data_IF_992583415254
#
_entry.id   IF_992583415254
#
_cell.length_a   1.000
_cell.length_b   1.000
_cell.length_c   1.000
_cell.angle_alpha   90.00
_cell.angle_beta   90.00
_cell.angle_gamma   90.00
#
_symmetry.space_group_name_H-M   'P 1'
#
loop_
_entity.id
_entity.type
_entity.pdbx_description
1 polymer ?
#
# COMPACT_ATOMS: atom_id res chain seq x y z
N UNK A 1 28.63 -11.94 -15.80
CA UNK A 1 28.27 -11.25 -14.73
C UNK A 1 27.87 -11.04 -13.18
N UNK A 2 28.53 -11.26 -12.55
CA UNK A 2 28.36 -11.64 -10.96
C UNK A 2 27.05 -10.19 -10.97
N UNK A 3 25.64 -10.47 -10.69
CA UNK A 3 24.40 -9.34 -10.49
C UNK A 3 24.79 -8.90 -9.08
N UNK A 4 24.35 -7.38 -8.99
CA UNK A 4 24.81 -6.69 -7.52
C UNK A 4 23.43 -6.77 -7.31
N UNK A 5 23.28 -7.06 -5.72
CA UNK A 5 22.26 -7.48 -5.01
C UNK A 5 21.60 -5.87 -4.78
N UNK A 6 20.41 -5.71 -4.75
CA UNK A 6 20.40 -4.26 -4.64
C UNK A 6 18.45 -4.56 -4.01
N UNK A 7 18.04 -3.70 -2.70
CA UNK A 7 16.87 -3.82 -2.35
C UNK A 7 15.68 -3.00 -2.60
N UNK A 8 14.51 -3.12 -3.57
CA UNK A 8 13.67 -1.87 -3.65
C UNK A 8 12.25 -2.57 -2.10
N UNK A 9 12.56 -1.27 -0.94
CA UNK A 9 11.41 -0.98 -0.78
C UNK A 9 10.40 -0.48 -1.04
N UNK A 10 9.59 -0.33 -1.41
CA UNK A 10 8.22 -0.13 -2.04
C UNK A 10 7.17 0.22 -1.19
N UNK A 11 6.59 1.93 -1.12
CA UNK A 11 5.44 1.88 -0.31
C UNK A 11 4.26 1.62 -1.05
N UNK A 12 3.39 1.04 -0.45
CA UNK A 12 1.96 0.44 -0.60
C UNK A 12 1.46 1.78 -1.22
N UNK A 13 0.90 2.48 -0.26
CA UNK A 13 -0.75 3.86 -0.37
C UNK A 13 -0.16 4.84 -1.38
N UNK A 14 -1.23 5.00 -2.44
CA UNK A 14 -0.44 5.95 -3.10
C UNK A 14 1.21 5.64 -3.81
N UNK A 15 1.48 4.49 -3.91
CA UNK A 15 3.10 4.60 -4.06
C UNK A 15 3.16 3.26 -5.22
N UNK A 16 2.62 1.99 -4.57
CA UNK A 16 2.60 1.15 -5.41
C UNK A 16 1.57 0.30 -6.19
N UNK A 17 0.42 1.17 -4.74
CA UNK A 17 -0.91 0.84 -5.61
C UNK A 17 -1.83 2.32 -5.46
N UNK A 18 -3.06 2.10 -6.46
CA UNK A 18 -3.17 3.16 -6.32
C UNK A 18 -4.67 3.89 -5.39
N UNK A 19 -4.51 4.67 -4.84
CA UNK A 19 -5.40 5.36 -3.50
C UNK A 19 -4.10 4.74 -2.36
N UNK A 20 -4.97 4.92 -1.57
CA UNK A 20 -4.49 4.62 -0.01
C UNK A 20 -5.03 2.94 0.10
N UNK A 21 -4.68 2.62 1.26
CA UNK A 21 -4.82 1.33 1.71
C UNK A 21 -5.62 0.77 2.87
N UNK A 22 -6.64 -0.03 2.85
CA UNK A 22 -7.80 1.09 3.01
C UNK A 22 -8.83 1.92 2.23
N UNK A 23 -8.09 0.88 0.51
CA UNK A 23 -8.98 1.63 -0.47
C UNK A 23 -10.25 1.27 -0.36
N UNK A 24 -11.10 2.27 -0.35
CA UNK A 24 -12.68 2.12 -0.54
C UNK A 24 -13.15 1.48 -1.04
N UNK A 25 -12.72 1.05 -2.84
CA UNK A 25 -12.87 -0.14 -3.29
C UNK A 25 -12.82 -1.55 -2.88
N UNK A 26 -12.05 -1.64 -2.01
CA UNK A 26 -11.42 -2.82 -1.43
C UNK A 26 -12.02 -3.23 -0.51
N UNK A 27 -12.67 -2.43 0.56
CA UNK A 27 -13.05 -1.91 1.76
C UNK A 27 -14.44 -3.01 1.03
N UNK A 28 -15.09 -1.58 0.15
CA UNK A 28 -16.37 -2.22 -0.72
C UNK A 28 -16.47 -3.72 -0.65
N UNK A 29 -15.60 -4.20 -1.66
CA UNK A 29 -15.26 -5.33 -1.67
C UNK A 29 -15.98 -6.02 -0.91
N UNK A 30 -14.60 -6.66 0.68
CA UNK A 30 -15.30 -7.37 1.56
C UNK A 30 -16.45 -7.23 1.97
N UNK A 31 -16.93 -5.65 2.64
CA UNK A 31 -18.56 -5.41 2.98
C UNK A 31 -19.47 -5.90 2.01
N UNK A 32 -19.55 -6.02 0.67
CA UNK A 32 -20.18 -6.31 -0.10
C UNK A 32 -19.96 -7.95 -0.53
N UNK A 33 -19.20 -8.61 0.23
CA UNK A 33 -19.11 -10.25 0.23
C UNK A 33 -18.89 -10.78 -1.19
N UNK A 34 -17.86 -9.89 -1.93
CA UNK A 34 -17.64 -10.49 -3.33
C UNK A 34 -16.17 -10.95 -3.13
N UNK A 35 -16.06 -11.95 -3.44
CA UNK A 35 -15.02 -13.40 -3.38
C UNK A 35 -13.90 -13.12 -3.41
N UNK A 36 -12.89 -13.85 -3.01
CA UNK A 36 -11.43 -13.24 -2.64
C UNK A 36 -10.93 -12.81 -4.25
N UNK A 37 -11.20 -14.49 -5.03
CA UNK A 37 -10.32 -13.93 -6.10
C UNK A 37 -10.75 -12.51 -7.10
N UNK A 38 -11.70 -11.65 -6.76
CA UNK A 38 -12.31 -10.56 -7.03
C UNK A 38 -11.30 -9.65 -6.52
N UNK A 39 -10.96 -9.52 -5.28
CA UNK A 39 -10.59 -8.73 -4.76
C UNK A 39 -8.80 -9.06 -5.10
N UNK A 40 -8.12 -9.87 -5.36
CA UNK A 40 -7.15 -10.01 -6.05
C UNK A 40 -7.11 -9.52 -7.37
N UNK A 41 -7.83 -9.66 -8.30
CA UNK A 41 -8.13 -9.04 -9.13
C UNK A 41 -7.90 -7.83 -9.25
N UNK A 42 -9.04 -7.11 -8.46
CA UNK A 42 -8.70 -5.60 -7.55
C UNK A 42 -7.47 -5.02 -8.06
N UNK A 43 -6.76 -5.64 -7.19
CA UNK A 43 -5.45 -5.09 -6.36
C UNK A 43 -4.72 -5.22 -7.89
N UNK A 44 -4.63 -6.24 -8.34
CA UNK A 44 -3.57 -5.97 -10.17
C UNK A 44 -3.83 -5.03 -11.20
N UNK A 45 -5.08 -4.25 -10.87
CA UNK A 45 -5.70 -3.28 -11.98
C UNK A 45 -5.16 -1.88 -10.96
N UNK A 46 -5.14 -2.17 -9.66
CA UNK A 46 -4.93 -0.78 -8.92
C UNK A 46 -2.82 -0.66 -9.04
N UNK A 47 -2.19 -1.55 -9.45
CA UNK A 47 -0.91 -1.51 -9.44
C UNK A 47 -0.60 -0.32 -10.64
N UNK A 48 0.50 0.33 -9.58
CA UNK A 48 1.03 1.32 -10.48
C UNK A 48 2.06 0.80 -11.45
N UNK A 49 2.06 0.96 -12.99
CA UNK A 49 2.81 0.48 -13.98
C UNK A 49 4.05 1.44 -13.71
N UNK A 50 4.74 2.48 -13.06
CA UNK A 50 6.12 2.46 -12.56
C UNK A 50 6.90 1.69 -12.01
N UNK A 51 6.42 0.82 -10.85
CA UNK A 51 6.72 -0.02 -10.51
C UNK A 51 7.28 -1.24 -11.39
N UNK A 52 5.99 -1.73 -12.18
CA UNK A 52 6.79 -2.76 -13.06
C UNK A 52 8.01 -2.13 -13.68
N UNK A 53 7.85 -0.97 -14.31
CA UNK A 53 9.18 -0.47 -14.94
C UNK A 53 10.16 0.12 -14.46
N UNK A 54 10.10 0.44 -13.24
CA UNK A 54 11.18 0.24 -12.27
C UNK A 54 11.89 -1.13 -12.34
N UNK A 55 11.40 -2.01 -11.50
CA UNK A 55 11.47 -3.27 -11.38
C UNK A 55 12.63 -4.17 -13.18
N UNK A 56 11.90 -4.19 -13.76
CA UNK A 56 12.39 -4.39 -15.22
C UNK A 56 13.56 -3.93 -15.60
N UNK A 57 13.69 -2.41 -15.55
CA UNK A 57 15.00 -1.66 -15.54
C UNK A 57 16.06 -2.13 -15.29
N UNK A 58 15.86 -2.33 -13.53
CA UNK A 58 16.95 -2.90 -13.04
C UNK A 58 17.53 -3.79 -13.34
N UNK A 59 16.67 -5.40 -12.83
CA UNK A 59 16.78 -5.95 -13.90
C UNK A 59 17.33 -5.96 -15.45
N UNK A 60 17.59 -5.28 -16.11
CA UNK A 60 17.56 -4.68 -17.76
C UNK A 60 18.87 -4.40 -17.50
N UNK A 61 19.57 -3.64 -16.37
CA UNK A 61 20.65 -3.38 -15.65
C UNK A 61 21.38 -4.09 -15.06
N UNK A 62 21.30 -5.16 -14.85
CA UNK A 62 21.93 -6.76 -14.84
C UNK A 62 22.12 -6.57 -12.88
N UNK A 63 21.00 -6.07 -12.34
CA UNK A 63 20.84 -5.72 -10.68
C UNK A 63 19.83 -7.26 -10.77
N UNK A 64 20.70 -7.66 -9.73
CA UNK A 64 18.97 -8.98 -8.59
C UNK A 64 18.08 -7.87 -7.51
N UNK A 65 17.22 -7.50 -7.81
CA UNK A 65 16.48 -6.58 -7.17
C UNK A 65 15.11 -7.80 -5.58
N UNK A 66 15.50 -7.81 -4.99
CA UNK A 66 15.18 -8.30 -3.74
C UNK A 66 14.08 -7.15 -3.22
N UNK A 67 12.30 -7.30 -3.79
CA UNK A 67 11.39 -6.55 -3.07
C UNK A 67 11.17 -6.48 -1.44
N UNK A 68 10.88 -5.47 -1.04
CA UNK A 68 10.51 -5.39 0.22
C UNK A 68 8.75 -4.45 0.16
N UNK A 69 7.91 -4.86 0.94
CA UNK A 69 6.57 -4.08 0.67
C UNK A 69 6.61 -3.12 2.57
N UNK A 70 6.80 -1.79 2.27
CA UNK A 70 6.87 -1.27 3.49
C UNK A 70 6.13 -0.06 3.77
N UNK A 71 4.30 -0.24 4.65
CA UNK A 71 3.83 0.62 4.58
C UNK A 71 3.40 0.71 5.67
N UNK A 72 2.66 2.52 6.05
CA UNK A 72 2.47 3.32 7.58
C UNK A 72 1.34 2.81 7.70
N UNK A 73 0.46 1.37 7.53
CA UNK A 73 -0.13 0.87 8.31
C UNK A 73 -0.88 0.83 9.99
N UNK A 74 -0.51 1.81 10.39
CA UNK A 74 -0.51 1.78 11.97
C UNK A 74 -1.50 1.19 12.45
N UNK A 75 -2.69 0.93 12.10
CA UNK A 75 -3.78 -0.07 12.81
C UNK A 75 -3.43 -1.61 13.23
N UNK A 76 -2.73 -1.75 12.28
CA UNK A 76 -2.45 -3.32 12.49
C UNK A 76 -1.47 -3.49 13.57
N UNK A 77 -0.76 -2.42 13.87
CA UNK A 77 0.24 -2.26 15.46
C UNK A 77 -0.42 -1.87 16.65
N UNK A 78 -2.04 -0.36 16.41
CA UNK A 78 -2.38 0.19 17.06
C UNK A 78 -3.79 0.35 16.47
N UNK A 79 -4.61 -0.64 16.88
CA UNK A 79 -6.24 -0.77 16.21
C UNK A 79 -7.02 0.25 17.04
N UNK A 80 -8.05 0.93 16.83
CA UNK A 80 -8.57 1.83 17.27
C UNK A 80 -10.03 1.44 17.47
N UNK A 81 -10.33 0.77 18.43
CA UNK A 81 -11.88 -0.11 18.72
C UNK A 81 -12.86 0.87 18.46
N UNK A 82 -13.99 0.66 17.50
CA UNK A 82 -14.96 1.34 18.03
C UNK A 82 -16.51 0.65 18.76
N UNK A 83 -15.87 -0.30 19.26
CA UNK A 83 -16.50 -0.80 20.18
C UNK A 83 -16.66 -0.47 21.89
N UNK A 84 -15.53 -0.36 21.82
CA UNK A 84 -14.97 -0.01 23.14
C UNK A 84 -14.07 1.40 23.39
N UNK A 85 -14.08 2.49 22.77
CA UNK A 85 -13.46 3.56 22.45
C UNK A 85 -11.96 3.43 22.81
N UNK A 86 -11.46 2.71 22.59
CA UNK A 86 -9.71 2.50 22.91
C UNK A 86 -9.35 1.96 22.27
N UNK A 87 -7.87 2.07 22.18
CA UNK A 87 -6.88 2.07 21.52
C UNK A 87 -5.87 0.19 22.00
N UNK A 88 -6.21 -0.45 20.93
CA UNK A 88 -5.40 -2.04 21.56
C UNK A 88 -4.33 -1.93 20.83
N UNK A 89 -3.40 -2.08 21.37
CA UNK A 89 -1.98 -2.40 20.78
C UNK A 89 -2.07 -4.01 20.51
N UNK A 90 -1.35 -4.15 18.93
CA UNK A 90 -1.47 -5.72 18.41
C UNK A 90 -0.57 -5.93 18.56
N UNK A 91 -0.23 -7.06 19.14
CA UNK A 91 1.38 -7.96 18.64
C UNK A 91 1.36 -8.96 18.14
N UNK A 92 1.84 -9.55 17.49
CA UNK A 92 1.98 -10.44 16.49
C UNK A 92 3.00 -11.60 16.80
N UNK A 93 3.44 -12.28 16.39
CA UNK A 93 4.77 -12.93 16.48
C UNK A 93 5.99 -12.09 16.75
N UNK A 94 6.80 -12.46 18.28
CA UNK A 94 7.40 -11.83 18.71
C UNK A 94 8.94 -11.12 17.57
N UNK A 95 9.01 -12.51 17.20
CA UNK A 95 9.76 -13.10 16.13
C UNK A 95 10.07 -11.47 15.00
N UNK A 96 8.88 -11.29 14.45
CA UNK A 96 8.61 -10.41 13.38
C UNK A 96 8.42 -9.02 13.89
N UNK A 97 8.64 -9.09 15.24
CA UNK A 97 8.68 -7.27 15.84
C UNK A 97 10.22 -7.11 15.87
N UNK A 98 11.05 -6.04 14.87
CA UNK A 98 11.76 -5.16 15.44
C UNK A 98 11.98 -4.03 16.28
N UNK A 99 10.89 -3.57 16.78
CA UNK A 99 10.03 -2.94 17.69
C UNK A 99 8.74 -2.84 18.04
N UNK A 100 8.28 -1.73 18.73
CA UNK A 100 7.04 -1.84 19.51
C UNK A 100 5.99 -0.54 18.10
N UNK A 101 6.82 -0.53 17.41
CA UNK A 101 6.03 0.20 16.19
C UNK A 101 6.22 -0.22 14.93
N UNK A 102 6.71 -1.25 14.69
CA UNK A 102 7.77 -2.12 13.65
C UNK A 102 7.07 -3.59 13.80
N UNK A 103 6.41 -3.95 12.30
CA UNK A 103 6.06 -5.62 12.22
C UNK A 103 6.79 -6.06 11.27
N UNK A 104 7.32 -7.28 10.95
CA UNK A 104 7.59 -7.90 9.47
C UNK A 104 6.89 -8.96 8.97
N UNK A 105 5.63 -8.90 8.00
CA UNK A 105 5.05 -10.03 8.20
C UNK A 105 5.96 -10.62 7.21
N UNK A 106 6.46 -12.24 7.35
CA UNK A 106 7.25 -12.45 6.48
C UNK A 106 6.81 -13.38 4.99
N UNK A 107 7.22 -13.42 4.00
CA UNK A 107 6.91 -14.27 2.84
C UNK A 107 6.24 -15.14 2.60
N UNK A 108 6.20 -16.27 3.94
CA UNK A 108 5.91 -17.65 3.86
C UNK A 108 4.07 -17.54 4.30
N UNK A 109 3.88 -16.27 4.50
CA UNK A 109 2.59 -16.40 4.96
C UNK A 109 1.65 -16.00 3.88
N UNK A 110 0.52 -16.90 3.79
CA UNK A 110 -0.19 -16.86 2.48
C UNK A 110 -1.69 -16.74 2.94
N UNK A 111 -2.44 -16.57 4.28
CA UNK A 111 -3.23 -16.23 4.37
C UNK A 111 -3.60 -15.24 5.70
N UNK A 112 -4.64 -14.41 6.54
CA UNK A 112 -4.40 -13.82 7.56
C UNK A 112 -4.79 -14.33 8.54
N UNK A 113 -5.41 -15.18 8.68
CA UNK A 113 -5.60 -16.83 9.26
C UNK A 113 -4.18 -16.75 10.28
N UNK A 114 -3.25 -17.26 9.77
CA UNK A 114 -2.04 -17.49 9.80
C UNK A 114 -1.40 -16.71 11.19
N UNK A 115 -1.71 -15.43 10.20
CA UNK A 115 -0.88 -13.86 11.07
C UNK A 115 -2.14 -13.87 12.29
N UNK A 116 -3.36 -13.99 11.94
CA UNK A 116 -4.40 -13.94 13.46
C UNK A 116 -4.21 -15.18 14.60
N UNK A 117 -3.72 -15.89 14.12
CA UNK A 117 -2.74 -16.85 14.81
C UNK A 117 -2.08 -16.74 15.75
N UNK A 118 -1.30 -15.98 15.25
CA UNK A 118 0.20 -15.11 16.20
C UNK A 118 -0.27 -14.29 17.20
N UNK A 119 -1.63 -13.81 17.49
CA UNK A 119 -1.84 -12.68 18.19
C UNK A 119 -1.48 -12.83 19.44
N UNK A 120 -0.77 -11.94 20.16
CA UNK A 120 -0.15 -11.75 21.47
C UNK A 120 -0.80 -11.04 22.38
N UNK A 121 -1.31 -10.42 22.04
CA UNK A 121 -2.21 -8.54 22.88
C UNK A 121 -2.23 -9.05 24.04
N UNK A 122 -2.49 -8.50 25.46
CA UNK A 122 -2.86 -8.33 26.17
C UNK A 122 -4.71 -8.49 26.23
N UNK A 123 -5.33 -7.91 25.12
CA UNK A 123 -6.18 -7.19 25.89
C UNK A 123 -6.59 -8.47 24.13
N UNK A 124 -7.97 -9.11 24.89
CA UNK A 124 -8.71 -9.98 24.03
C UNK A 124 -9.59 -9.24 22.62
N UNK A 125 -8.86 -9.95 21.48
CA UNK A 125 -10.19 -8.86 20.93
C UNK A 125 -11.67 -9.56 21.02
N UNK A 126 -12.45 -8.58 20.96
CA UNK A 126 -14.11 -8.82 20.28
C UNK A 126 -13.83 -9.99 18.84
N UNK A 127 -15.22 -10.25 18.73
CA UNK A 127 -15.22 -10.88 17.11
C UNK A 127 -15.81 -9.85 15.77
N UNK A 128 -16.08 -9.24 16.26
CA UNK A 128 -16.36 -7.94 15.18
C UNK A 128 -14.83 -7.00 15.26
N UNK A 129 -14.04 -7.03 16.20
CA UNK A 129 -12.18 -6.31 16.03
C UNK A 129 -11.44 -7.36 15.69
N UNK A 130 -11.36 -8.13 16.00
CA UNK A 130 -11.01 -9.44 15.02
C UNK A 130 -11.33 -9.60 13.79
N UNK A 131 -12.69 -9.67 12.91
CA UNK A 131 -12.71 -9.91 11.77
C UNK A 131 -12.35 -8.30 11.15
N UNK A 132 -12.88 -7.37 11.59
CA UNK A 132 -12.24 -6.02 11.05
C UNK A 132 -10.30 -6.48 10.72
N UNK A 133 -10.11 -6.56 12.35
CA UNK A 133 -7.79 -6.71 11.55
C UNK A 133 -7.79 -7.99 10.62
N UNK A 134 -8.71 -8.92 10.36
CA UNK A 134 -8.59 -10.07 9.49
C UNK A 134 -9.02 -9.60 8.49
N UNK A 135 -10.09 -9.11 7.97
CA UNK A 135 -10.16 -8.12 6.38
C UNK A 135 -9.16 -7.26 6.27
N UNK A 136 -8.12 -6.69 6.66
CA UNK A 136 -7.46 -5.61 6.61
C UNK A 136 -6.50 -6.65 6.39
N UNK A 137 -6.21 -7.15 7.26
CA UNK A 137 -4.64 -8.28 6.31
C UNK A 137 -4.82 -8.79 5.42
N UNK A 138 -6.17 -9.27 5.15
CA UNK A 138 -6.41 -10.13 4.00
C UNK A 138 -6.35 -9.23 2.77
N UNK A 139 -6.75 -7.94 2.74
CA UNK A 139 -6.58 -6.68 2.06
C UNK A 139 -4.73 -6.48 2.04
N UNK A 140 -4.22 -6.40 2.77
CA UNK A 140 -2.90 -6.74 2.94
C UNK A 140 -2.02 -7.43 1.98
N UNK A 141 -2.18 -8.74 2.22
CA UNK A 141 -1.91 -9.73 1.62
C UNK A 141 -2.38 -9.90 0.46
N UNK A 142 -3.72 -9.56 -0.31
CA UNK A 142 -3.82 -9.53 -1.86
C UNK A 142 -3.10 -8.54 -2.00
N UNK A 143 -2.79 -7.21 -1.78
CA UNK A 143 -2.07 -6.17 -2.51
C UNK A 143 -0.60 -6.60 -2.80
N UNK A 144 0.15 -7.63 -2.04
CA UNK A 144 1.40 -8.01 -1.76
C UNK A 144 1.36 -9.27 -2.66
N UNK A 145 0.26 -9.97 -3.07
CA UNK A 145 0.06 -11.19 -3.75
C UNK A 145 0.28 -10.57 -5.50
N UNK A 146 -0.92 -9.48 -5.37
CA UNK A 146 -0.71 -8.97 -7.02
C UNK A 146 0.60 -8.00 -7.06
N UNK A 147 1.34 -7.53 -6.69
CA UNK A 147 2.53 -7.04 -6.55
C UNK A 147 3.93 -7.76 -7.24
N UNK A 148 3.73 -9.35 -6.05
CA UNK A 148 4.19 -10.42 -6.44
C UNK A 148 4.07 -10.89 -8.29
N UNK A 149 2.80 -11.24 -8.66
CA UNK A 149 2.13 -11.35 -9.85
C UNK A 149 2.84 -10.28 -10.71
N UNK A 150 2.32 -9.08 -10.29
CA UNK A 150 2.70 -8.06 -11.29
C UNK A 150 4.49 -7.75 -11.64
N UNK A 151 5.36 -8.12 -11.06
CA UNK A 151 6.88 -7.86 -11.06
C UNK A 151 7.66 -8.91 -11.41
N UNK A 152 6.95 -10.38 -11.68
CA UNK A 152 6.89 -11.70 -11.67
C UNK A 152 8.04 -12.60 -10.88
N UNK A 153 7.98 -12.10 -9.36
CA UNK A 153 8.50 -12.37 -8.11
C UNK A 153 8.17 -14.05 -7.99
N UNK A 154 9.23 -15.11 -7.59
CA UNK A 154 9.40 -16.24 -7.63
C UNK A 154 8.46 -16.27 -6.49
N UNK A 155 8.66 -15.51 -5.35
CA UNK A 155 8.06 -15.63 -3.93
C UNK A 155 7.12 -13.97 -3.65
N UNK A 156 6.43 -14.41 -2.58
CA UNK A 156 5.96 -12.73 -2.20
C UNK A 156 6.73 -11.97 -1.19
N UNK A 157 6.84 -10.82 -1.70
CA UNK A 157 8.10 -10.21 -0.83
C UNK A 157 7.98 -10.17 0.47
N UNK A 158 8.29 -9.98 1.31
CA UNK A 158 7.72 -9.39 2.96
C UNK A 158 7.43 -8.00 2.88
N UNK A 159 6.20 -7.65 4.09
CA UNK A 159 5.61 -6.94 4.62
C UNK A 159 6.16 -6.65 5.85
N UNK A 160 6.72 -5.31 5.53
CA UNK A 160 6.99 -4.34 6.76
C UNK A 160 5.62 -3.47 7.40
N UNK A 161 5.34 -3.79 8.57
CA UNK A 161 4.54 -2.35 8.57
C UNK A 161 5.23 -1.63 10.02
N UNK A 162 4.93 -0.55 9.91
CA UNK A 162 5.38 0.20 10.96
C UNK A 162 3.94 1.35 11.24
N UNK A 163 3.98 1.88 12.45
CA UNK A 163 3.14 2.79 13.67
C UNK A 163 3.92 4.03 13.43
N UNK A 164 5.28 4.06 13.41
CA UNK A 164 6.31 5.55 13.07
C UNK A 164 6.42 5.50 11.68
N UNK A 165 6.76 7.13 11.35
CA UNK A 165 7.75 7.33 10.59
C UNK A 165 8.27 6.62 9.99
N UNK A 166 9.01 6.17 8.47
CA UNK A 166 9.41 5.45 8.40
C UNK A 166 10.89 5.49 8.56
N UNK A 167 11.50 4.67 8.35
CA UNK A 167 13.08 4.94 8.43
C UNK A 167 14.05 3.64 7.80
N UNK A 168 14.24 4.19 6.23
CA UNK A 168 14.78 3.05 5.85
C UNK A 168 16.18 2.78 6.35
N UNK A 169 17.02 2.98 6.52
CA UNK A 169 18.63 2.20 7.09
C UNK A 169 18.72 1.37 8.20
N UNK A 170 17.33 1.72 9.14
CA UNK A 170 17.47 1.60 10.98
C UNK A 170 16.69 -0.39 10.27
N UNK A 171 15.65 -0.09 9.34
CA UNK A 171 14.97 -1.40 8.69
C UNK A 171 15.44 -1.88 8.09
N UNK A 172 16.60 -1.60 6.78
CA UNK A 172 17.31 -2.69 6.62
C UNK A 172 17.92 -3.36 6.78
N UNK A 173 18.84 -2.70 8.02
CA UNK A 173 19.48 -3.24 8.83
C UNK A 173 19.12 -4.80 9.93
N UNK A 174 17.71 -4.43 10.32
CA UNK A 174 17.04 -5.26 10.93
C UNK A 174 16.79 -6.28 10.65
N UNK A 175 16.33 -6.16 9.26
CA UNK A 175 16.16 -7.18 7.90
C UNK A 175 17.33 -8.05 7.50
N UNK A 176 18.42 -7.77 8.23
CA UNK A 176 20.15 -8.29 7.94
C UNK A 176 20.20 -8.03 6.07
N UNK A 177 19.78 -6.43 5.37
CA UNK A 177 19.86 -6.20 4.37
C UNK A 177 20.96 -5.32 3.99
N UNK A 178 21.71 -4.94 3.07
CA UNK A 178 22.74 -4.00 3.30
C UNK A 178 21.99 -2.51 3.08
N UNK A 179 21.91 -1.49 3.89
CA UNK A 179 21.78 0.06 3.76
C UNK A 179 21.85 0.86 2.91
N UNK A 180 23.43 0.73 2.03
CA UNK A 180 23.85 1.43 1.18
C UNK A 180 23.10 0.88 -0.41
N UNK A 181 22.76 -0.70 -0.09
CA UNK A 181 21.92 -0.99 -1.29
C UNK A 181 20.31 -1.13 -1.15
N UNK A 182 19.98 -0.44 -0.30
CA UNK A 182 18.96 -0.28 -0.04
C UNK A 182 17.83 0.92 -0.26
N UNK A 183 16.91 1.28 -0.87
CA UNK A 183 15.93 2.02 -1.40
C UNK A 183 14.69 1.79 -1.41
N UNK A 184 13.95 3.03 -0.98
CA UNK A 184 12.68 3.15 -0.69
C UNK A 184 11.86 4.23 -1.69
N UNK A 185 11.15 3.75 -2.73
CA UNK A 185 10.05 4.67 -3.32
C UNK A 185 8.77 4.84 -2.25
N UNK A 186 8.26 6.17 -1.86
CA UNK A 186 7.83 6.49 -1.24
C UNK A 186 7.00 8.13 -1.45
N UNK A 187 6.20 8.17 -1.10
CA UNK A 187 5.31 9.31 -1.63
C UNK A 187 5.30 10.26 -0.52
N UNK A 188 5.57 10.70 0.62
CA UNK A 188 5.68 11.35 1.67
C UNK A 188 7.07 12.15 2.10
N UNK A 189 6.69 13.32 1.40
CA UNK A 189 7.66 14.32 1.09
C UNK A 189 8.57 14.67 2.51
N UNK A 190 7.95 14.30 3.68
CA UNK A 190 8.62 14.39 5.00
C UNK A 190 10.05 13.76 4.76
N UNK A 191 9.99 12.61 3.46
CA UNK A 191 11.44 11.90 3.94
C UNK A 191 12.44 12.25 2.62
N UNK A 192 12.05 13.53 2.10
CA UNK A 192 12.54 14.06 1.04
C UNK A 192 14.09 14.69 1.65
N UNK A 193 15.36 14.14 1.13
CA UNK A 193 16.59 14.53 1.22
C UNK A 193 17.07 13.65 2.75
N UNK A 194 16.64 12.07 3.13
CA UNK A 194 16.70 11.03 3.52
C UNK A 194 17.55 10.04 2.35
N UNK A 195 18.96 9.45 3.07
CA UNK A 195 19.68 8.59 2.05
C UNK A 195 18.78 7.49 2.09
N UNK A 196 18.80 7.49 0.38
CA UNK A 196 18.27 6.39 -0.14
C UNK A 196 16.95 6.68 -0.43
N UNK A 197 15.93 7.57 0.11
CA UNK A 197 14.98 8.02 -0.43
C UNK A 197 14.42 8.13 -1.17
N UNK A 198 13.68 8.08 -2.26
CA UNK A 198 13.03 8.27 -3.63
C UNK A 198 12.47 8.81 -3.24
N UNK A 199 11.76 9.70 -3.27
CA UNK A 199 10.37 11.16 -3.19
C UNK A 199 9.40 10.83 -4.55
N UNK A 200 8.75 10.50 -4.75
CA UNK A 200 7.71 9.97 -5.81
C UNK A 200 6.27 10.80 -5.86
N UNK A 201 5.82 11.26 -6.95
CA UNK A 201 4.57 11.66 -7.14
C UNK A 201 3.56 10.54 -6.97
N UNK A 202 2.20 10.83 -5.91
CA UNK A 202 0.91 10.62 -5.66
C UNK A 202 0.66 9.38 -6.95
N UNK A 203 -0.03 8.27 -6.68
CA UNK A 203 -1.09 7.79 -7.58
C UNK A 203 -2.17 7.72 -7.69
N UNK A 204 -2.71 9.00 -7.47
CA UNK A 204 -3.97 9.85 -7.79
C UNK A 204 -4.53 9.47 -8.19
N UNK A 205 -4.35 9.10 -9.80
CA UNK A 205 -4.78 9.50 -11.18
C UNK A 205 -4.09 7.89 -12.19
N UNK A 206 -4.92 7.63 -13.16
CA UNK A 206 -4.49 6.25 -13.68
C UNK A 206 -4.65 6.98 -15.40
N UNK A 207 -3.90 6.30 -16.19
CA UNK A 207 -4.56 6.20 -17.61
C UNK A 207 -5.20 6.02 -18.09
N UNK A 208 -5.63 6.67 -19.09
CA UNK A 208 -7.20 6.09 -19.72
C UNK A 208 -7.79 4.68 -20.14
N UNK A 209 -6.70 3.68 -20.59
CA UNK A 209 -6.86 2.42 -20.53
C UNK A 209 -7.01 1.77 -19.06
N UNK A 210 -6.32 2.04 -18.25
CA UNK A 210 -6.46 1.60 -17.08
C UNK A 210 -7.47 1.35 -16.22
N UNK A 211 -7.94 3.25 -16.52
CA UNK A 211 -9.04 3.50 -15.91
C UNK A 211 -10.19 3.08 -16.36
N UNK A 212 -10.42 2.73 -17.72
CA UNK A 212 -11.32 2.05 -18.58
C UNK A 212 -11.61 0.48 -18.13
N UNK A 213 -10.54 -0.42 -17.98
CA UNK A 213 -10.06 -1.59 -17.76
C UNK A 213 -10.88 -1.92 -16.42
N UNK A 214 -10.63 -1.16 -14.96
CA UNK A 214 -10.45 -0.83 -13.23
C UNK A 214 -12.48 -0.33 -14.00
N UNK A 215 -12.66 0.55 -14.88
CA UNK A 215 -13.83 0.99 -14.32
C UNK A 215 -15.39 -0.43 -14.87
N UNK A 216 -14.69 -0.74 -15.86
CA UNK A 216 -15.69 -2.11 -16.26
C UNK A 216 -15.48 -3.26 -15.51
N UNK A 217 -14.18 -3.64 -15.17
CA UNK A 217 -14.46 -4.62 -13.63
C UNK A 217 -15.19 -4.62 -13.00
N UNK A 218 -15.18 -3.33 -12.21
CA UNK A 218 -16.10 -2.81 -10.87
C UNK A 218 -17.82 -2.59 -11.66
N UNK A 219 -18.29 -2.41 -12.70
CA UNK A 219 -19.59 -2.37 -13.19
C UNK A 219 -19.88 -3.93 -13.47
N UNK A 220 -18.72 -5.08 -13.90
CA UNK A 220 -19.24 -6.40 -13.71
C UNK A 220 -19.01 -6.77 -12.40
N UNK A 221 -18.07 -7.06 -11.31
CA UNK A 221 -18.23 -7.29 -10.29
C UNK A 221 -18.97 -6.70 -8.85
N UNK A 222 -19.21 -4.94 -8.90
CA UNK A 222 -19.72 -4.69 -8.05
C UNK A 222 -20.40 -3.62 -8.59
N UNK A 223 -21.58 -3.61 -9.49
CA UNK A 223 -21.93 -1.82 -9.85
C UNK A 223 -22.47 -1.10 -8.95
N UNK A 224 -22.56 -0.16 -8.94
CA UNK A 224 -22.50 0.76 -8.06
C UNK A 224 -23.68 0.98 -7.36
N UNK A 225 -25.02 0.71 -8.41
CA UNK A 225 -26.28 0.91 -7.73
C UNK A 225 -26.86 0.20 -7.05
N UNK A 226 -25.59 -1.86 -6.86
CA UNK A 226 -25.93 -2.74 -5.64
C UNK A 226 -25.15 -2.47 -4.63
N UNK A 227 -24.20 -0.95 -4.48
CA UNK A 227 -23.77 -0.35 -3.32
C UNK A 227 -25.63 -0.74 -2.23
N UNK A 228 -24.65 -1.22 -0.96
CA UNK A 228 -25.71 -0.92 0.38
C UNK A 228 -25.37 0.74 0.53
N UNK A 229 -26.38 1.01 1.03
CA UNK A 229 -26.37 2.99 2.19
C UNK A 229 -24.97 2.89 2.66
N UNK A 230 -24.57 1.67 3.68
CA UNK A 230 -23.28 1.85 4.44
C UNK A 230 -21.97 2.38 3.75
N UNK A 231 -22.10 1.48 2.55
CA UNK A 231 -20.76 1.79 1.77
C UNK A 231 -20.34 2.93 0.98
N UNK A 232 -22.24 3.28 0.37
CA UNK A 232 -22.27 4.16 0.04
C UNK A 232 -21.91 5.78 0.81
N UNK A 233 -22.14 5.43 1.42
CA UNK A 233 -22.17 6.73 2.72
C UNK A 233 -20.26 6.73 3.29
N UNK A 234 -19.97 5.53 3.30
CA UNK A 234 -19.00 5.02 3.48
C UNK A 234 -17.52 5.56 2.28
N UNK A 235 -17.45 4.99 1.25
CA UNK A 235 -16.79 5.50 0.20
C UNK A 235 -17.09 7.01 -0.46
N UNK A 236 -17.98 7.94 -0.32
CA UNK A 236 -18.21 9.23 -0.82
C UNK A 236 -18.02 10.42 0.21
N UNK A 237 -17.33 9.45 1.44
CA UNK A 237 -16.75 10.24 2.31
C UNK A 237 -15.58 10.14 2.57
N UNK A 238 -14.94 9.66 1.89
CA UNK A 238 -13.12 9.64 2.28
C UNK A 238 -12.60 10.72 1.23
N UNK A 239 -11.49 11.51 1.55
CA UNK A 239 -10.60 12.47 1.20
C UNK A 239 -10.80 12.38 -0.84
N UNK A 240 -10.55 11.21 -1.25
CA UNK A 240 -10.29 11.15 -2.58
C UNK A 240 -11.84 9.88 -2.55
N UNK A 241 -12.85 10.80 -3.12
CA UNK A 241 -14.08 9.46 -2.83
C UNK A 241 -14.42 8.92 -4.42
N UNK A 242 -13.94 7.26 -4.27
CA UNK A 242 -13.98 6.47 -5.19
C UNK A 242 -15.66 6.56 -5.62
N UNK A 243 -16.12 7.34 -5.25
CA UNK A 243 -17.91 7.34 -6.02
C UNK A 243 -18.36 8.58 -5.69
N UNK A 244 -19.11 8.66 -6.81
CA UNK A 244 -19.80 10.73 -6.79
C UNK A 244 -21.24 10.16 -7.48
N UNK A 245 -22.45 11.15 -6.81
CA UNK A 245 -23.39 11.40 -7.71
C UNK A 245 -23.22 12.20 -8.68
N UNK A 246 -23.78 11.85 -10.08
CA UNK A 246 -24.49 12.59 -11.19
C UNK A 246 -25.43 13.39 -10.72
N UNK A 247 -25.69 14.13 -11.76
CA UNK A 247 -26.53 15.19 -11.84
C UNK A 247 -28.22 14.90 -11.68
N UNK A 248 -28.54 13.67 -11.70
CA UNK A 248 -29.67 12.87 -11.77
C UNK A 248 -29.81 12.23 -10.29
N UNK A 249 -28.89 12.49 -9.43
CA UNK A 249 -28.66 11.25 -8.11
C UNK A 249 -28.42 10.36 -8.24
N UNK A 250 -27.70 9.74 -9.46
CA UNK A 250 -26.91 7.90 -9.43
C UNK A 250 -26.13 7.89 -9.09
N UNK A 251 -25.63 7.43 -8.63
CA UNK A 251 -24.53 6.35 -7.92
C UNK A 251 -22.97 6.42 -9.05
N UNK A 252 -22.30 7.02 -9.04
CA UNK A 252 -21.27 6.46 -10.17
C UNK A 252 -19.86 6.30 -9.60
N UNK A 253 -18.88 5.24 -9.76
CA UNK A 253 -17.54 4.65 -9.68
C UNK A 253 -16.91 6.86 -10.36
N UNK A 254 -15.96 6.87 -9.20
CA UNK A 254 -14.70 8.11 -10.13
C UNK A 254 -13.29 7.77 -9.52
N UNK A 255 -12.71 7.23 -10.83
CA UNK A 255 -11.44 6.79 -10.65
C UNK A 255 -11.12 8.36 -11.49
N UNK A 256 -10.15 9.25 -11.02
CA UNK A 256 -9.30 9.83 -12.07
C UNK A 256 -8.36 9.79 -12.95
N UNK A 257 -8.92 10.38 -13.84
CA UNK A 257 -8.02 10.43 -15.28
C UNK A 257 -6.65 11.08 -14.76
N UNK A 258 -5.54 10.41 -15.50
CA UNK A 258 -4.44 11.45 -15.62
C UNK A 258 -4.26 12.50 -16.17
N UNK A 259 -4.41 13.76 -16.48
CA UNK A 259 -3.98 14.58 -17.44
C UNK A 259 -2.51 14.62 -17.87
N UNK A 260 -2.51 13.99 -18.87
CA UNK A 260 -1.40 13.92 -19.86
C UNK A 260 -0.42 12.60 -19.80
N UNK A 261 1.04 12.49 -20.23
CA UNK A 261 1.88 10.89 -19.77
C UNK A 261 1.91 11.29 -18.51
N UNK A 262 1.72 9.85 -17.85
CA UNK A 262 2.06 9.20 -16.34
C UNK A 262 3.56 9.31 -16.82
N UNK A 263 4.76 9.29 -15.59
CA UNK A 263 5.84 9.19 -15.54
C UNK A 263 6.39 7.78 -16.16
N UNK A 264 7.14 7.76 -17.08
CA UNK A 264 7.45 6.75 -18.02
C UNK A 264 7.82 5.21 -17.15
N UNK A 265 8.91 5.79 -16.22
CA UNK A 265 9.10 5.39 -14.38
C UNK A 265 9.09 5.60 -13.63
N UNK A 266 9.87 4.93 -12.07
CA UNK A 266 9.91 5.67 -10.79
C UNK A 266 11.71 6.41 -10.96
N UNK A 267 11.83 7.80 -11.02
CA UNK A 267 13.65 7.93 -10.76
C UNK A 267 14.56 7.03 -10.34
N UNK A 268 15.59 6.99 -10.45
CA UNK A 268 16.51 5.79 -10.00
C UNK A 268 17.44 6.66 -9.22
N UNK A 269 18.32 6.48 -8.27
CA UNK A 269 19.31 6.79 -7.71
C UNK A 269 20.38 7.11 -8.15
N UNK A 270 21.28 8.05 -8.49
CA UNK A 270 22.29 8.55 -9.35
C UNK A 270 23.44 7.34 -9.07
N UNK A 271 24.00 6.91 -8.16
CA UNK A 271 24.25 5.44 -8.21
C UNK A 271 23.81 4.05 -8.65
N UNK A 272 22.55 3.80 -8.83
CA UNK A 272 21.78 3.47 -10.17
C UNK A 272 21.81 3.42 -11.48
N UNK A 273 22.30 4.75 -11.66
CA UNK A 273 22.12 5.02 -13.24
C UNK A 273 23.64 4.98 -14.05
N UNK A 274 24.80 5.00 -13.16
CA UNK A 274 25.59 5.12 -13.63
C UNK A 274 26.73 3.54 -13.85
N UNK A 275 26.30 2.74 -13.37
CA UNK A 275 26.40 1.15 -13.84
C UNK A 275 26.16 0.64 -14.77
N UNK A 276 25.11 1.67 -16.07
CA UNK A 276 25.63 1.33 -17.11
C UNK A 276 26.19 1.72 -17.99
N UNK A 277 27.19 2.40 -17.76
CA UNK A 277 27.89 2.98 -18.66
C UNK A 277 29.35 2.09 -18.52
N UNK A 278 29.76 1.57 -17.13
CA UNK A 278 30.80 0.99 -17.36
C UNK A 278 30.91 -0.66 -18.15
N UNK A 279 29.37 -1.01 -18.35
CA UNK A 279 29.43 -1.88 -19.58
C UNK A 279 29.39 -1.69 -21.15
N UNK A 280 29.38 -0.40 -20.89
CA UNK A 280 29.00 0.25 -22.73
C UNK A 280 30.48 1.67 -22.62
N UNK A 281 31.06 1.73 -21.86
CA UNK A 281 32.29 2.57 -21.65
C UNK A 281 33.80 1.68 -21.74
N UNK A 282 33.74 1.20 -22.91
CA UNK A 282 34.98 1.82 -23.63
C UNK A 282 34.32 2.11 -24.75
N UNK A 283 34.51 3.56 -24.58
CA UNK A 283 34.85 4.51 -25.52
C UNK A 283 34.33 6.06 -24.87
N UNK A 284 35.16 6.87 -24.75
CA UNK A 284 34.78 8.34 -24.37
C UNK A 284 34.83 8.76 -22.72
N UNK A 285 36.29 9.54 -23.00
CA UNK A 285 36.57 10.34 -21.97
C UNK A 285 35.94 12.11 -21.77
N UNK A 286 36.06 12.70 -20.85
CA UNK A 286 36.22 14.31 -20.87
C UNK A 286 35.00 15.03 -21.07
N UNK A 287 34.26 15.59 -20.23
CA UNK A 287 34.80 16.79 -19.36
C UNK A 287 33.69 16.97 -18.42
N UNK A 288 34.21 17.82 -17.32
CA UNK A 288 33.20 18.59 -15.97
C UNK A 288 32.66 19.97 -16.82
N UNK A 289 31.95 20.50 -16.00
CA UNK A 289 31.65 21.43 -15.24
C UNK A 289 30.53 22.25 -14.62
N UNK A 290 30.33 23.01 -13.30
CA UNK A 290 29.42 22.98 -12.79
C UNK A 290 29.72 24.34 -11.70
N UNK A 291 29.51 25.57 -11.03
CA UNK A 291 27.26 25.81 -11.11
C UNK A 291 26.97 26.97 -10.62
N UNK A 292 25.77 26.84 -10.28
CA UNK A 292 25.01 28.31 -9.45
C UNK A 292 23.80 28.98 -10.25
N UNK A 293 23.06 29.28 -9.33
CA UNK A 293 22.57 29.39 -8.05
C UNK A 293 21.09 29.67 -7.52
N UNK A 294 20.47 29.05 -6.87
CA UNK A 294 18.57 29.13 -6.19
C UNK A 294 18.58 29.60 -4.99
N UNK A 295 17.75 30.91 -5.13
CA UNK A 295 16.86 31.61 -3.99
C UNK A 295 16.50 30.92 -3.00
N UNK A 296 16.45 30.99 -1.59
CA UNK A 296 15.49 30.49 -0.94
C UNK A 296 14.00 31.18 -0.62
N UNK A 297 12.93 30.74 -0.47
CA UNK A 297 11.65 31.85 -0.52
C UNK A 297 11.06 30.46 0.92
N UNK A 298 10.86 31.33 1.93
CA UNK A 298 9.92 30.57 2.89
C UNK A 298 8.38 30.41 2.69
N UNK A 299 7.39 29.49 3.37
CA UNK A 299 6.30 29.32 3.08
C UNK A 299 6.18 28.47 4.54
N UNK A 300 5.71 29.44 5.96
CA UNK A 300 4.84 28.07 6.18
C UNK A 300 3.04 27.40 5.48
N UNK A 301 3.00 26.55 6.01
CA UNK A 301 1.99 26.31 6.83
C UNK A 301 1.18 24.50 7.14
N UNK A 302 0.44 24.10 8.48
CA UNK A 302 -0.26 22.81 8.64
C UNK A 302 -1.08 22.86 7.62
N UNK A 303 -1.27 21.30 7.34
CA UNK A 303 -2.51 20.57 7.64
C UNK A 303 -2.04 18.94 8.37
N UNK A 304 -2.99 19.15 9.60
CA UNK A 304 -4.03 18.11 9.81
C UNK A 304 -3.73 16.21 9.78
N UNK A 305 -3.89 16.22 10.88
CA UNK A 305 -4.56 15.23 11.04
C UNK A 305 -6.22 14.66 11.31
N UNK A 306 -6.57 14.83 10.04
CA UNK A 306 -7.76 14.68 9.32
C UNK A 306 -8.58 13.46 9.42
N UNK A 307 -7.77 12.84 8.97
CA UNK A 307 -8.56 11.51 8.78
C UNK A 307 -9.07 10.24 9.67
N UNK A 308 -8.93 11.16 11.16
CA UNK A 308 -9.23 9.54 12.43
C UNK A 308 -10.45 10.30 13.17
N UNK A 309 -11.14 11.55 12.77
CA UNK A 309 -12.38 11.94 13.05
C UNK A 309 -13.50 11.95 12.40
N UNK A 310 -13.09 11.52 11.27
CA UNK A 310 -14.46 11.48 10.48
C UNK A 310 -15.20 9.84 10.52
N UNK A 311 -14.48 9.25 11.34
CA UNK A 311 -15.17 7.58 11.99
C UNK A 311 -15.95 8.05 12.93
N UNK A 312 -16.09 8.87 13.60
CA UNK A 312 -16.66 8.77 14.94
C UNK A 312 -18.16 9.11 15.00
N UNK A 313 -19.26 9.63 14.40
CA UNK A 313 -20.40 9.50 14.20
C UNK A 313 -21.02 8.53 13.22
N UNK A 314 -19.85 7.53 12.60
CA UNK A 314 -20.03 6.79 11.54
C UNK A 314 -19.81 5.32 11.72
N UNK A 315 -19.28 4.87 12.61
CA UNK A 315 -19.00 3.48 13.63
C UNK A 315 -20.52 2.85 14.19
N UNK A 316 -21.34 3.72 14.09
CA UNK A 316 -22.88 3.36 14.73
C UNK A 316 -23.61 2.22 13.20
N UNK A 317 -23.21 3.00 12.21
CA UNK A 317 -23.93 2.15 10.92
C UNK A 317 -22.95 1.50 10.42
N UNK A 318 -21.88 1.23 10.15
CA UNK A 318 -20.92 0.43 9.88
C UNK A 318 -21.29 -1.26 10.84
N UNK A 319 -21.60 -0.63 12.10
CA UNK A 319 -21.97 -1.49 13.30
C UNK A 319 -23.02 -3.13 12.26
N UNK A 320 -24.27 -2.40 11.64
CA UNK A 320 -25.22 -3.23 11.05
C UNK A 320 -24.32 -4.48 10.25
N UNK A 321 -23.88 -3.83 9.33
CA UNK A 321 -23.20 -4.37 8.29
C UNK A 321 -22.00 -5.96 8.74
N UNK A 322 -21.33 -5.02 9.54
CA UNK A 322 -20.16 -5.81 10.34
C UNK A 322 -20.79 -7.00 11.18
N UNK A 323 -22.34 -7.34 11.83
CA UNK A 323 -23.34 -8.22 12.18
C UNK A 323 -23.36 -9.12 11.50
N UNK A 324 -23.85 -9.31 10.01
CA UNK A 324 -23.71 -10.30 9.13
C UNK A 324 -22.62 -11.14 8.69
N UNK A 325 -21.97 -10.30 8.46
CA UNK A 325 -19.99 -10.36 8.60
C UNK A 325 -19.58 -11.06 9.23
N UNK A 326 -19.68 -10.73 10.75
CA UNK A 326 -18.89 -11.75 12.19
C UNK A 326 -20.06 -13.20 11.83
N UNK A 327 -21.19 -12.63 12.14
CA UNK A 327 -21.99 -14.33 12.15
C UNK A 327 -21.91 -15.20 11.14
N UNK A 328 -21.52 -14.98 9.42
CA UNK A 328 -20.86 -15.90 8.94
C UNK A 328 -19.41 -16.30 9.21
N UNK A 329 -18.35 -15.42 9.14
CA UNK A 329 -17.00 -15.15 10.05
C UNK A 329 -16.78 -16.46 11.46
N UNK A 330 -17.90 -16.21 12.24
CA UNK A 330 -17.57 -16.91 13.60
C UNK A 330 -18.21 -18.44 13.14
N UNK A 331 -19.19 -18.51 12.15
CA UNK A 331 -19.88 -20.15 11.63
C UNK A 331 -18.47 -20.67 10.89
N UNK A 332 -17.74 -19.89 9.81
CA UNK A 332 -16.52 -20.75 9.18
C UNK A 332 -15.62 -21.08 10.25
N UNK A 333 -15.22 -20.11 11.06
CA UNK A 333 -14.09 -20.23 12.03
C UNK A 333 -14.00 -21.47 12.66
N UNK A 334 -15.28 -21.91 13.36
CA UNK A 334 -15.35 -23.18 13.89
C UNK A 334 -15.47 -24.25 13.48
N UNK A 335 -15.33 -24.23 11.99
CA UNK A 335 -15.72 -25.43 11.28
C UNK A 335 -13.88 -25.94 10.86
N UNK A 336 -13.08 -25.13 11.32
CA UNK A 336 -11.31 -25.39 10.90
C UNK A 336 -10.83 -25.62 12.38
#
# INVERSE_FOLDING_TARGET
>A
GIRQNVTLFLDLDHSAIFGQDGNDLAVAFQLMKVTPQHLNKLYSLLINPSCIKLYRELVGRNFSPQVVLYTRRAHLLRYISFLRDKHIKLSWNPAWHHSDTQVVFPSKLNHAHEIMATFSGKIRLMAKERLDIFMSLERLLAARDAIKEALGLEHPPPVVVTAAPKKLLPTARALGLDPDKSYLWDDNEELLGEKNVIVINRYESMDRGRREELLGFLEQTLPARSLCKEVVDFMSSASLPSIRFDPNGEIKYHIPEANGTLPSSFPLPADLQEDSKACAATQVEEDKDEPSDVKEGDGEDRIRTSFLFGLFSKALRFHQVMEEATQDFLANTCAL
#
